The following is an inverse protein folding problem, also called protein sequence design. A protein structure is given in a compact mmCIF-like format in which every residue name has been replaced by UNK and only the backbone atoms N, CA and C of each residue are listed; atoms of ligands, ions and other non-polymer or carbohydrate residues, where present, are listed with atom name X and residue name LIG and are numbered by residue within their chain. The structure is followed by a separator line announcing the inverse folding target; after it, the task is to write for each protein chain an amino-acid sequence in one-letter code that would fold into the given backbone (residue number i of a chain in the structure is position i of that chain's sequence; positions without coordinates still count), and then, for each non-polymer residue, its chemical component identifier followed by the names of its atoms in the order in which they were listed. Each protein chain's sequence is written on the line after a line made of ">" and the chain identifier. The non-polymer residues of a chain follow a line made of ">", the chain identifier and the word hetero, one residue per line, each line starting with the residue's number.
data_IF_968659689845
#
_entry.id   IF_968659689845
#
_cell.length_a   1.000
_cell.length_b   1.000
_cell.length_c   1.000
_cell.angle_alpha   90.00
_cell.angle_beta   90.00
_cell.angle_gamma   90.00
#
_symmetry.space_group_name_H-M   'P 1'
#
loop_
_entity.id
_entity.type
_entity.pdbx_description
1 polymer ?
#
# COMPACT_ATOMS: atom_id res chain seq x y z
N UNK A 1 -28.73 7.56 -8.47
CA UNK A 1 -28.32 8.81 -7.65
C UNK A 1 -27.96 10.02 -8.96
N UNK A 2 -28.68 11.22 -8.43
CA UNK A 2 -28.55 12.42 -9.47
C UNK A 2 -27.37 13.13 -9.14
N UNK A 3 -26.56 12.39 -9.74
CA UNK A 3 -24.87 13.21 -9.77
C UNK A 3 -24.79 14.52 -9.77
N UNK A 4 -25.93 15.13 -10.07
CA UNK A 4 -25.62 16.89 -10.14
C UNK A 4 -26.16 17.58 -8.86
N UNK A 5 -27.02 16.43 -8.18
CA UNK A 5 -27.10 17.51 -6.48
C UNK A 5 -25.45 17.36 -6.21
N UNK A 6 -25.01 16.34 -6.22
CA UNK A 6 -23.68 16.19 -5.60
C UNK A 6 -22.83 17.40 -6.26
N UNK A 7 -22.64 17.57 -7.64
CA UNK A 7 -21.39 18.52 -8.28
C UNK A 7 -22.42 19.93 -7.99
N UNK A 8 -23.43 20.09 -7.37
CA UNK A 8 -24.11 21.39 -7.29
C UNK A 8 -23.85 21.81 -6.12
N UNK A 9 -23.91 21.08 -4.65
CA UNK A 9 -23.54 21.48 -3.39
C UNK A 9 -23.01 22.32 -3.05
N UNK A 10 -23.42 23.40 -2.54
CA UNK A 10 -22.56 24.64 -2.36
C UNK A 10 -21.74 24.09 -1.24
N UNK A 11 -21.65 23.15 -0.35
CA UNK A 11 -21.51 22.89 1.15
C UNK A 11 -20.64 21.31 1.38
N UNK A 12 -20.24 20.63 0.72
CA UNK A 12 -19.44 19.68 1.11
C UNK A 12 -17.91 19.62 0.98
N UNK A 13 -17.66 19.20 1.64
CA UNK A 13 -16.01 18.75 1.45
C UNK A 13 -15.65 17.47 2.55
N UNK A 14 -14.30 16.76 1.67
CA UNK A 14 -13.82 15.69 1.88
C UNK A 14 -13.37 16.07 3.76
N UNK A 15 -12.92 14.87 4.48
CA UNK A 15 -12.51 15.13 5.92
C UNK A 15 -10.90 15.99 5.85
N UNK A 16 -11.04 16.18 7.05
CA UNK A 16 -8.87 16.93 6.83
C UNK A 16 -8.38 15.46 6.32
N UNK A 17 -7.19 16.14 6.09
CA UNK A 17 -6.12 15.45 5.60
C UNK A 17 -5.43 14.36 6.77
N UNK A 18 -4.74 13.19 7.09
CA UNK A 18 -3.85 13.17 7.78
C UNK A 18 -3.01 14.50 7.65
N UNK A 19 -2.19 14.17 8.85
CA UNK A 19 -1.46 15.17 9.45
C UNK A 19 -0.05 14.16 8.43
N UNK A 20 0.08 13.34 8.02
CA UNK A 20 1.57 12.51 7.48
C UNK A 20 1.45 12.62 5.59
N UNK A 21 -0.28 13.46 5.34
CA UNK A 21 -0.45 13.21 4.19
C UNK A 21 -0.81 14.69 3.38
N UNK A 22 -0.27 15.55 4.69
CA UNK A 22 -0.43 17.06 4.30
C UNK A 22 1.24 17.21 3.14
N UNK A 23 1.82 16.80 2.77
CA UNK A 23 3.28 17.28 2.67
C UNK A 23 4.11 16.08 1.11
N UNK A 24 3.10 16.01 0.37
CA UNK A 24 3.43 14.83 -0.82
C UNK A 24 4.10 15.56 -1.63
N UNK A 25 5.13 16.78 -1.66
CA UNK A 25 5.97 16.79 -2.47
C UNK A 25 6.93 16.25 -3.18
N UNK A 26 8.01 15.26 -2.67
CA UNK A 26 8.32 14.26 -3.68
C UNK A 26 8.18 12.54 -2.97
N UNK A 27 7.31 11.96 -3.81
CA UNK A 27 7.13 10.52 -3.60
C UNK A 27 8.15 9.73 -4.73
N UNK A 28 8.59 8.60 -4.36
CA UNK A 28 9.34 6.97 -4.77
C UNK A 28 8.31 6.27 -4.79
N UNK A 29 8.11 5.50 -5.80
CA UNK A 29 7.06 4.10 -5.72
C UNK A 29 8.20 3.45 -5.79
N UNK A 30 8.18 2.01 -5.65
CA UNK A 30 9.41 0.61 -5.50
C UNK A 30 8.49 -0.37 -4.78
N UNK A 31 8.44 -1.63 -5.40
CA UNK A 31 8.05 -3.13 -4.62
C UNK A 31 8.30 -3.38 -3.42
N UNK A 32 7.87 -4.19 -2.71
CA UNK A 32 7.72 -4.13 -1.34
C UNK A 32 8.77 -5.16 -0.91
N UNK A 33 10.09 -5.31 -1.87
CA UNK A 33 11.72 -5.69 -1.48
C UNK A 33 12.54 -5.16 -0.08
N UNK A 34 12.88 -6.16 0.92
CA UNK A 34 13.29 -5.30 2.10
C UNK A 34 14.37 -4.51 1.29
N UNK A 35 15.31 -4.76 0.31
CA UNK A 35 16.37 -3.49 0.52
C UNK A 35 15.78 -2.28 -0.39
N UNK A 36 14.54 -2.67 -1.19
CA UNK A 36 14.19 -1.06 -1.56
C UNK A 36 13.86 0.13 -0.55
N UNK A 37 12.68 -1.09 0.29
CA UNK A 37 11.91 -0.34 1.36
C UNK A 37 13.66 0.07 2.36
N UNK A 38 14.32 -0.15 2.63
CA UNK A 38 15.63 0.27 3.18
C UNK A 38 16.28 1.72 2.03
N UNK A 39 16.36 1.00 1.14
CA UNK A 39 17.14 2.63 0.20
C UNK A 39 16.03 3.61 0.39
N UNK A 40 14.82 3.62 -0.51
CA UNK A 40 13.66 4.30 -0.70
C UNK A 40 13.36 5.21 0.80
N UNK A 41 13.44 4.42 1.76
CA UNK A 41 13.03 5.60 3.04
C UNK A 41 14.39 6.31 3.95
N UNK A 42 15.80 5.50 3.52
CA UNK A 42 16.78 7.05 3.49
C UNK A 42 17.23 7.63 2.41
N UNK A 43 16.45 8.18 1.03
CA UNK A 43 16.40 8.43 0.45
C UNK A 43 15.49 10.17 1.15
N UNK A 44 15.65 11.30 0.22
CA UNK A 44 15.05 12.33 0.59
C UNK A 44 14.00 12.48 0.20
N UNK A 45 12.65 11.61 0.58
CA UNK A 45 11.60 12.19 0.04
C UNK A 45 10.67 12.63 1.10
N UNK A 46 8.96 12.66 0.76
CA UNK A 46 8.51 12.74 1.89
C UNK A 46 7.55 11.56 1.90
N UNK A 47 7.15 10.87 0.65
CA UNK A 47 6.11 9.79 0.72
C UNK A 47 7.20 8.47 0.15
N UNK A 48 6.78 7.27 0.24
CA UNK A 48 6.93 5.81 -0.43
C UNK A 48 5.89 4.82 -0.44
N UNK A 49 5.81 4.99 -1.55
CA UNK A 49 4.70 3.82 -2.30
C UNK A 49 5.34 2.63 -2.64
N UNK A 50 4.88 1.85 -1.25
CA UNK A 50 5.38 0.29 -1.38
C UNK A 50 4.13 -0.39 -2.30
N UNK A 51 4.55 -0.49 -3.31
CA UNK A 51 3.70 -1.39 -4.63
C UNK A 51 3.82 -2.58 -4.96
N UNK A 52 2.54 -3.02 -4.18
CA UNK A 52 2.60 -5.08 -5.08
C UNK A 52 2.12 -5.31 -6.21
N UNK A 53 1.80 -4.40 -6.53
CA UNK A 53 1.08 -3.99 -8.43
C UNK A 53 2.01 -3.64 -9.38
N UNK A 54 1.97 -3.22 -10.35
CA UNK A 54 3.07 -2.73 -11.22
C UNK A 54 4.75 -3.25 -11.15
N UNK A 55 4.87 -3.16 -10.25
CA UNK A 55 6.72 -2.98 -9.76
C UNK A 55 6.87 -4.02 -8.95
N UNK A 56 5.79 -5.41 -8.74
CA UNK A 56 5.88 -6.31 -8.09
C UNK A 56 5.28 -7.90 -9.00
N UNK A 57 5.81 -8.44 -9.39
CA UNK A 57 4.76 -10.12 -9.51
C UNK A 57 4.18 -10.64 -8.66
N UNK A 58 3.13 -10.74 -9.00
CA UNK A 58 2.09 -11.47 -7.98
C UNK A 58 2.30 -13.22 -8.23
N UNK A 59 3.48 -13.43 -7.32
CA UNK A 59 3.50 -14.58 -6.97
C UNK A 59 3.34 -14.80 -5.22
N UNK A 60 3.34 -15.92 -4.77
CA UNK A 60 3.25 -16.19 -3.64
C UNK A 60 3.77 -15.65 -2.89
N UNK A 61 5.09 -15.85 -3.26
CA UNK A 61 6.10 -15.97 -2.22
C UNK A 61 6.46 -13.77 -1.97
N UNK A 62 6.30 -12.95 -3.45
CA UNK A 62 6.83 -11.80 -3.21
C UNK A 62 5.61 -10.50 -2.74
N UNK A 63 4.52 -11.37 -2.36
CA UNK A 63 3.14 -10.92 -2.00
C UNK A 63 3.31 -11.10 0.08
N UNK A 64 3.43 -12.19 0.19
CA UNK A 64 3.55 -13.03 1.52
C UNK A 64 5.17 -12.16 1.99
N UNK A 65 6.26 -12.01 1.22
CA UNK A 65 7.59 -11.47 2.12
C UNK A 65 7.42 -10.05 1.86
N UNK A 66 6.69 -9.07 0.57
CA UNK A 66 6.28 -8.10 0.82
C UNK A 66 5.39 -7.40 2.32
N UNK A 67 4.58 -8.47 2.52
CA UNK A 67 3.81 -8.15 3.64
C UNK A 67 4.27 -7.96 4.95
N UNK A 68 5.67 -9.24 4.98
CA UNK A 68 6.50 -9.50 5.89
C UNK A 68 7.18 -7.99 6.36
N UNK A 69 7.99 -8.09 5.03
CA UNK A 69 9.06 -6.92 4.87
C UNK A 69 8.45 -5.48 5.92
N UNK A 70 7.39 -5.09 5.16
CA UNK A 70 6.53 -3.71 5.59
C UNK A 70 5.99 -4.26 7.23
N UNK A 71 5.41 -5.02 7.24
CA UNK A 71 5.84 -5.24 8.72
C UNK A 71 6.84 -5.25 9.49
N UNK A 72 7.73 -5.94 9.26
CA UNK A 72 9.47 -5.39 9.76
C UNK A 72 9.73 -3.71 9.96
N UNK A 73 9.51 -3.23 8.68
CA UNK A 73 10.00 -2.00 8.14
C UNK A 73 9.07 -0.85 9.67
N UNK A 74 7.67 -1.25 9.97
CA UNK A 74 7.12 -0.39 10.97
C UNK A 74 7.72 -0.69 12.15
N UNK A 75 8.11 -2.02 12.52
CA UNK A 75 8.91 -2.25 13.81
C UNK A 75 9.79 -2.06 13.90
N UNK A 76 10.92 -1.18 13.18
CA UNK A 76 12.12 -1.15 12.83
C UNK A 76 12.97 -2.30 13.25
N UNK A 77 12.80 -3.52 12.30
CA UNK A 77 12.94 -4.52 11.99
C UNK A 77 13.46 -5.09 10.90
N UNK A 78 13.55 -4.15 9.99
CA UNK A 78 13.89 -4.62 8.58
C UNK A 78 15.35 -4.37 8.31
N UNK A 79 15.80 -3.84 8.94
CA UNK A 79 17.58 -3.60 8.87
C UNK A 79 18.59 -5.58 8.59
N UNK A 80 19.06 -5.27 7.76
CA UNK A 80 19.78 -7.10 7.27
C UNK A 80 21.70 -6.56 6.78
N UNK A 81 22.45 -7.65 6.27
CA UNK A 81 23.16 -7.58 5.49
C UNK A 81 23.39 -8.47 4.69
N UNK A 82 23.99 -8.29 3.63
CA UNK A 82 24.08 -9.53 2.89
C UNK A 82 25.49 -9.35 2.33
N UNK A 83 26.13 -10.49 1.94
CA UNK A 83 27.69 -10.42 1.91
C UNK A 83 28.37 -9.56 1.38
N UNK A 84 28.13 -8.71 0.84
CA UNK A 84 28.35 -7.04 0.00
C UNK A 84 27.89 -5.69 0.79
N UNK A 85 26.82 -5.98 1.62
CA UNK A 85 26.35 -4.50 2.01
C UNK A 85 25.74 -4.98 3.48
N UNK A 86 25.53 -3.98 3.91
CA UNK A 86 24.58 -3.42 5.11
C UNK A 86 23.30 -2.90 5.17
N UNK A 87 22.18 -3.06 5.25
CA UNK A 87 20.99 -2.27 5.00
C UNK A 87 20.39 -1.96 6.18
N UNK A 88 20.37 -0.84 6.87
CA UNK A 88 19.74 0.18 7.62
C UNK A 88 19.15 1.50 7.25
N UNK A 89 17.84 1.29 8.21
CA UNK A 89 17.48 2.47 8.39
C UNK A 89 18.32 3.85 8.80
N UNK A 90 18.37 4.74 8.44
CA UNK A 90 18.90 6.01 9.36
C UNK A 90 18.15 6.59 10.47
N UNK A 91 16.87 5.99 10.90
CA UNK A 91 15.97 6.89 11.86
C UNK A 91 14.90 6.09 12.11
N UNK A 92 14.39 5.81 13.36
CA UNK A 92 12.78 4.72 13.80
C UNK A 92 11.95 5.17 12.74
N UNK A 93 11.05 4.18 12.06
CA UNK A 93 10.51 4.28 11.10
C UNK A 93 8.78 5.21 11.59
N UNK A 94 8.68 5.94 12.89
CA UNK A 94 8.07 6.57 13.08
C UNK A 94 8.56 7.89 12.60
N UNK A 95 9.86 8.47 12.16
CA UNK A 95 10.50 9.45 11.65
C UNK A 95 10.37 9.81 10.54
N UNK A 96 11.14 8.13 10.00
CA UNK A 96 10.66 8.16 8.39
C UNK A 96 9.62 8.58 7.65
N UNK A 97 9.89 8.99 6.18
CA UNK A 97 8.78 9.23 4.97
C UNK A 97 7.42 8.38 5.60
N UNK A 98 6.06 8.70 4.73
CA UNK A 98 4.62 8.38 5.05
C UNK A 98 5.18 7.33 4.18
N UNK A 99 4.85 5.80 4.34
CA UNK A 99 4.42 4.59 3.42
C UNK A 99 3.03 4.69 3.46
N UNK A 100 2.58 4.52 1.85
CA UNK A 100 1.55 4.47 1.02
C UNK A 100 1.61 2.82 0.64
N UNK A 101 0.44 1.99 0.85
CA UNK A 101 0.88 0.47 0.27
C UNK A 101 -0.19 0.73 -0.94
N UNK A 102 0.28 0.32 -2.07
CA UNK A 102 -0.51 0.06 -3.17
C UNK A 102 -0.73 -1.80 -3.65
N UNK A 103 -2.00 -1.97 -2.96
CA UNK A 103 -2.55 -3.73 -3.47
C UNK A 103 -2.75 -3.48 -4.97
N UNK A 104 -2.72 -4.79 -5.44
CA UNK A 104 -3.56 -5.07 -6.55
C UNK A 104 -5.07 -4.45 -7.01
N UNK A 105 -5.08 -4.15 -8.17
CA UNK A 105 -6.03 -3.98 -8.65
C UNK A 105 -7.30 -5.01 -8.69
N UNK A 106 -8.81 -4.21 -8.02
CA UNK A 106 -9.52 -5.28 -7.68
C UNK A 106 -10.14 -6.26 -8.37
N UNK A 107 -9.74 -6.45 -9.99
CA UNK A 107 -10.19 -7.25 -10.84
C UNK A 107 -9.15 -8.57 -10.71
N UNK A 108 -8.08 -7.84 -9.87
CA UNK A 108 -7.13 -9.30 -9.89
C UNK A 108 -7.12 -10.14 -8.59
N UNK A 109 -6.85 -11.69 -9.02
CA UNK A 109 -7.19 -12.20 -8.00
C UNK A 109 -5.90 -13.45 -7.36
N UNK A 110 -5.87 -13.40 -6.20
CA UNK A 110 -4.63 -14.31 -5.55
C UNK A 110 -5.21 -15.83 -5.54
N UNK A 111 -4.43 -16.49 -6.35
CA UNK A 111 -4.74 -18.06 -6.61
C UNK A 111 -4.54 -18.97 -5.50
N UNK A 112 -3.66 -18.47 -4.27
CA UNK A 112 -3.53 -19.33 -3.33
C UNK A 112 -4.84 -19.83 -2.66
N UNK A 113 -5.41 -18.30 -2.20
CA UNK A 113 -6.25 -19.29 -1.54
C UNK A 113 -7.51 -18.43 -1.84
N UNK A 114 -8.45 -19.84 -1.24
CA UNK A 114 -9.51 -20.12 -1.88
C UNK A 114 -10.79 -19.65 -0.63
N UNK A 115 -11.75 -19.34 -1.03
CA UNK A 115 -13.15 -18.79 0.12
C UNK A 115 -14.36 -19.34 -1.07
N UNK A 116 -15.05 -20.63 -0.14
CA UNK A 116 -15.68 -21.44 -1.26
C UNK A 116 -15.67 -21.68 -2.68
N UNK A 117 -14.36 -22.20 -2.60
CA UNK A 117 -14.14 -22.93 -3.56
C UNK A 117 -13.50 -21.43 -4.68
N UNK A 118 -13.69 -20.72 -4.50
CA UNK A 118 -13.34 -19.32 -5.43
C UNK A 118 -12.12 -18.59 -4.76
N UNK A 119 -11.06 -18.35 -6.01
CA UNK A 119 -10.06 -17.34 -5.32
C UNK A 119 -10.42 -16.08 -5.10
N UNK A 120 -9.71 -15.35 -3.89
CA UNK A 120 -10.18 -14.72 -3.47
C UNK A 120 -9.61 -13.05 -4.28
N UNK A 121 -9.96 -11.78 -4.54
CA UNK A 121 -9.51 -10.95 -4.81
C UNK A 121 -8.15 -10.67 -4.09
N UNK A 122 -7.07 -10.51 -5.05
CA UNK A 122 -5.68 -9.57 -4.68
C UNK A 122 -5.50 -8.95 -3.83
N UNK A 123 -6.43 -7.56 -4.63
CA UNK A 123 -6.60 -6.28 -3.51
C UNK A 123 -7.43 -6.53 -1.80
N UNK A 124 -8.15 -7.21 -1.83
CA UNK A 124 -8.62 -7.78 -0.75
C UNK A 124 -7.54 -8.63 0.55
N UNK A 125 -6.69 -9.50 -0.39
CA UNK A 125 -5.88 -9.92 0.46
C UNK A 125 -4.96 -9.02 0.66
N UNK A 126 -4.27 -8.42 -0.02
CA UNK A 126 -3.15 -7.10 0.47
C UNK A 126 -3.13 -5.88 0.94
N UNK A 127 -5.29 -5.56 1.05
CA UNK A 127 -5.58 -4.67 2.18
C UNK A 127 -5.62 -5.35 3.56
N UNK A 128 -6.33 -6.65 3.44
CA UNK A 128 -6.82 -7.65 4.90
C UNK A 128 -5.34 -7.54 5.52
N UNK A 129 -4.30 -8.20 4.72
CA UNK A 129 -2.83 -8.51 5.61
C UNK A 129 -2.07 -7.02 6.03
N UNK A 130 -2.33 -6.09 5.17
CA UNK A 130 -1.53 -5.42 5.56
C UNK A 130 -2.04 -4.05 6.67
N UNK A 131 -3.46 -3.91 6.57
CA UNK A 131 -4.81 -3.92 7.83
C UNK A 131 -4.71 -4.32 8.86
N UNK A 132 -4.86 -5.70 9.18
CA UNK A 132 -4.82 -6.61 9.81
C UNK A 132 -3.43 -6.50 10.85
N UNK A 133 -2.71 -6.40 10.34
CA UNK A 133 -0.88 -6.65 10.79
C UNK A 133 -0.34 -5.37 11.48
N UNK A 134 -0.96 -4.33 10.56
CA UNK A 134 0.01 -3.08 11.01
C UNK A 134 -0.67 -2.06 11.85
N UNK A 135 -2.13 -1.69 11.48
CA UNK A 135 -3.09 -0.63 12.23
C UNK A 135 -2.77 -0.02 13.34
N UNK A 136 -2.65 -1.26 14.55
CA UNK A 136 -2.35 -0.97 15.73
C UNK A 136 -1.10 -0.47 15.92
N UNK A 137 0.02 -1.33 15.72
CA UNK A 137 1.35 -0.35 15.70
C UNK A 137 1.61 1.16 14.80
N UNK A 138 0.86 1.20 13.77
CA UNK A 138 1.20 2.41 13.13
C UNK A 138 0.54 3.76 13.97
N UNK A 139 -1.16 3.40 14.82
CA UNK A 139 -1.56 4.49 15.38
C UNK A 139 -0.62 4.58 17.00
N UNK A 140 -0.18 3.49 17.49
CA UNK A 140 1.11 3.36 18.24
C UNK A 140 1.91 4.69 18.34
N UNK A 141 2.94 4.66 17.31
CA UNK A 141 3.75 5.34 16.72
C UNK A 141 3.34 6.74 15.93
N UNK A 142 1.94 6.85 15.92
CA UNK A 142 1.17 8.47 15.71
C UNK A 142 1.28 7.97 13.99
N UNK A 143 1.43 7.50 13.37
CA UNK A 143 1.42 6.62 11.99
C UNK A 143 -0.21 6.35 11.42
N UNK A 144 -0.28 7.12 10.34
CA UNK A 144 -1.55 6.46 9.54
C UNK A 144 -1.66 5.33 8.69
N UNK A 145 -2.65 4.49 8.31
CA UNK A 145 -2.40 3.69 7.24
C UNK A 145 -2.95 4.28 5.91
N UNK A 146 -1.78 4.17 4.86
CA UNK A 146 -2.65 4.90 3.61
C UNK A 146 -2.21 3.99 2.70
N UNK A 147 -3.44 3.82 1.43
CA UNK A 147 -3.51 2.91 0.79
C UNK A 147 -3.99 4.06 -0.31
N UNK A 148 -3.05 3.64 -1.69
CA UNK A 148 -3.37 3.84 -2.97
C UNK A 148 -4.02 2.80 -4.02
N UNK A 149 -5.28 3.31 -4.25
CA UNK A 149 -5.58 2.22 -4.69
C UNK A 149 -5.58 2.87 -6.43
N UNK A 150 -5.66 2.11 -7.40
CA UNK A 150 -5.27 2.20 -8.87
C UNK A 150 -6.92 1.77 -9.20
N UNK A 151 -6.84 2.74 -9.90
CA UNK A 151 -8.48 2.93 -11.10
C UNK A 151 -8.21 1.82 -11.88
N UNK A 152 -9.01 0.50 -11.67
CA UNK A 152 -9.23 -0.80 -12.62
C UNK A 152 -10.34 -0.15 -13.67
N UNK A 153 -9.62 -0.07 -14.88
CA UNK A 153 -10.79 0.31 -16.07
C UNK A 153 -11.87 -0.98 -16.09
N UNK A 154 -12.54 -1.03 -15.33
CA UNK A 154 -14.00 -1.40 -15.37
C UNK A 154 -14.26 -1.23 -17.03
N UNK A 155 -13.74 -2.19 -18.02
CA UNK A 155 -14.71 -2.34 -19.41
C UNK A 155 -16.04 -2.12 -18.30
N UNK A 156 -16.94 -1.55 -18.39
CA UNK A 156 -18.11 -1.25 -18.54
C UNK A 156 -18.36 -2.13 -20.43
N UNK A 157 -18.81 -3.37 -20.27
CA UNK A 157 -18.87 -3.92 -21.52
C UNK A 157 -20.22 -4.09 -21.09
N UNK A 158 -20.92 -3.02 -21.87
CA UNK A 158 -22.36 -3.03 -21.55
C UNK A 158 -23.31 -3.99 -22.77
N UNK A 159 -22.77 -5.26 -22.24
CA UNK A 159 -23.45 -6.61 -22.43
C UNK A 159 -24.54 -6.80 -21.60
N UNK A 160 -26.00 -5.91 -21.60
CA UNK A 160 -27.07 -6.61 -21.65
C UNK A 160 -27.67 -6.58 -22.82
N UNK A 161 -27.27 -7.79 -23.90
CA UNK A 161 -28.27 -8.65 -25.09
C UNK A 161 -29.10 -9.77 -24.15
N UNK A 162 -30.44 -9.53 -24.06
CA UNK A 162 -31.00 -10.69 -23.36
C UNK A 162 -32.32 -10.01 -22.90
#
# INVERSE_FOLDING_TARGET
>A
MDVDKIRQALVWQGAISAPKLINGSVEITGSPVRSMLVNALNAEVTMYITDFEDSSSLTWFNMIYGQVNIYDNIRNQIDFATSRKEHKLKNDFAKLATVIVRPYGLCTVEKHLYIDGESISASIFDFGLYFFHNTKKLVEIGKGLYFLFTKDRASFRGEMMG
#
